data_IF_282316375327
#
_entry.id   IF_282316375327
#
_cell.length_a   1.000
_cell.length_b   1.000
_cell.length_c   1.000
_cell.angle_alpha   90.00
_cell.angle_beta   90.00
_cell.angle_gamma   90.00
#
_symmetry.space_group_name_H-M   'P 1'
#
loop_
_entity.id
_entity.type
_entity.pdbx_description
1 polymer ?
#
# COMPACT_ATOMS: atom_id res chain seq x y z
N UNK A 1 8.05 13.79 6.40
CA UNK A 1 7.20 13.34 5.64
C UNK A 1 6.44 14.66 4.89
N UNK A 2 7.43 16.04 4.60
CA UNK A 2 6.96 17.28 4.62
C UNK A 2 6.01 17.72 3.73
N UNK A 3 6.64 16.81 2.49
CA UNK A 3 5.42 16.81 1.08
C UNK A 3 4.18 16.43 1.32
N UNK A 4 4.27 15.39 2.15
CA UNK A 4 2.21 15.16 3.02
C UNK A 4 1.61 16.14 3.52
N UNK A 5 2.37 16.79 4.26
CA UNK A 5 2.30 17.97 5.10
C UNK A 5 1.75 19.85 4.62
N UNK A 6 3.24 19.47 3.83
CA UNK A 6 2.03 20.21 2.51
C UNK A 6 1.09 20.46 2.05
N UNK A 7 1.14 18.97 1.12
CA UNK A 7 -0.29 18.49 0.61
C UNK A 7 -1.34 18.26 1.44
N UNK A 8 -1.39 18.56 2.68
CA UNK A 8 -2.76 18.35 3.71
C UNK A 8 -3.08 19.84 3.51
N UNK A 9 -2.06 20.86 3.89
CA UNK A 9 -2.40 22.13 4.09
C UNK A 9 -3.35 22.97 2.78
N UNK A 10 -2.72 22.19 1.58
CA UNK A 10 -3.16 22.91 0.17
C UNK A 10 -3.76 22.26 0.30
N UNK A 11 -4.23 21.34 0.40
CA UNK A 11 -5.88 20.73 0.39
C UNK A 11 -7.23 21.06 1.21
N UNK A 12 -6.95 21.28 2.29
CA UNK A 12 -7.64 21.86 3.50
C UNK A 12 -7.92 23.61 2.50
N UNK A 13 -7.04 24.19 2.25
CA UNK A 13 -7.00 25.82 1.72
C UNK A 13 -8.33 25.21 0.51
N UNK A 14 -8.09 24.68 -0.44
CA UNK A 14 -8.85 24.11 -1.46
C UNK A 14 -10.27 23.82 -1.04
N UNK A 15 -10.75 23.55 -0.02
CA UNK A 15 -12.04 23.43 0.85
C UNK A 15 -12.06 21.96 1.07
N UNK A 16 -11.02 20.95 1.06
CA UNK A 16 -11.25 19.72 1.94
C UNK A 16 -11.73 19.93 3.34
N UNK A 17 -12.89 19.08 3.62
CA UNK A 17 -13.30 19.13 5.07
C UNK A 17 -12.64 18.54 6.05
N UNK A 18 -11.29 17.62 5.68
CA UNK A 18 -10.40 17.00 6.42
C UNK A 18 -8.91 16.71 5.63
N UNK A 19 -8.10 17.18 5.73
CA UNK A 19 -6.86 16.42 5.49
C UNK A 19 -5.78 16.22 6.50
N UNK A 20 -5.37 15.63 6.68
CA UNK A 20 -4.76 14.70 8.11
C UNK A 20 -3.50 13.75 7.94
N UNK A 21 -2.29 14.27 8.70
CA UNK A 21 -1.44 12.89 8.16
C UNK A 21 -2.03 11.96 9.33
N UNK A 22 -1.98 10.68 8.91
CA UNK A 22 -2.03 9.05 9.65
C UNK A 22 -0.40 8.74 10.05
N UNK A 23 -0.85 8.36 11.39
CA UNK A 23 -0.06 8.05 12.30
C UNK A 23 1.17 6.75 11.74
N UNK A 24 1.30 6.72 10.62
CA UNK A 24 1.65 5.44 10.23
C UNK A 24 3.38 6.07 9.95
N UNK A 25 4.36 4.58 10.33
CA UNK A 25 5.68 4.23 10.15
C UNK A 25 6.54 4.40 8.43
N UNK A 26 6.17 4.25 7.85
CA UNK A 26 6.54 4.07 6.51
C UNK A 26 5.48 4.70 5.43
N UNK A 27 6.36 4.95 4.60
CA UNK A 27 5.05 5.32 3.07
C UNK A 27 4.66 4.16 2.17
N UNK A 28 3.69 3.43 3.02
CA UNK A 28 3.16 2.39 2.33
C UNK A 28 2.50 2.62 0.94
N UNK A 29 2.37 1.73 -0.21
CA UNK A 29 1.33 2.01 -1.29
C UNK A 29 2.63 3.13 -2.05
N UNK A 30 3.35 3.38 -2.31
CA UNK A 30 4.51 4.50 -2.98
C UNK A 30 5.72 3.97 -3.21
N UNK A 31 6.04 4.60 -4.45
CA UNK A 31 7.76 4.36 -4.74
C UNK A 31 8.44 4.00 -4.00
N UNK A 32 8.23 4.69 -2.75
CA UNK A 32 9.66 4.85 -1.91
C UNK A 32 9.36 3.24 -1.26
N UNK A 33 8.67 2.27 -1.33
CA UNK A 33 8.87 1.51 -0.72
C UNK A 33 9.37 0.33 -1.65
N UNK A 34 9.96 0.93 -2.67
CA UNK A 34 10.84 -0.29 -3.88
C UNK A 34 11.79 -1.58 -3.17
N UNK A 35 12.75 -0.92 -2.22
CA UNK A 35 13.65 -1.18 -2.04
C UNK A 35 12.96 -2.21 -0.91
N UNK A 36 12.29 -2.08 0.01
CA UNK A 36 11.40 -2.95 0.93
C UNK A 36 10.74 -4.18 0.27
N UNK A 37 10.20 -3.75 -1.12
CA UNK A 37 9.28 -4.88 -1.36
C UNK A 37 10.20 -5.79 -2.50
N UNK A 38 11.06 -4.92 -2.74
CA UNK A 38 12.35 -6.35 -3.61
C UNK A 38 13.15 -6.76 -2.30
N UNK A 39 13.35 -6.77 -1.31
CA UNK A 39 13.91 -7.41 0.19
C UNK A 39 12.84 -8.80 0.20
N UNK A 40 11.46 -8.43 0.36
CA UNK A 40 10.35 -8.84 0.76
C UNK A 40 10.03 -10.20 -0.24
N UNK A 41 10.04 -9.47 -2.04
CA UNK A 41 9.76 -10.31 -3.07
C UNK A 41 10.92 -12.02 -2.77
N UNK A 42 12.20 -11.65 -2.74
CA UNK A 42 13.05 -12.60 -2.36
C UNK A 42 12.77 -13.62 -1.04
N UNK A 43 12.08 -13.04 -0.07
CA UNK A 43 11.61 -14.08 1.23
C UNK A 43 10.28 -14.85 0.30
N UNK A 44 9.36 -14.45 0.14
CA UNK A 44 8.58 -14.93 -0.48
C UNK A 44 8.81 -16.05 -1.60
N UNK A 45 9.63 -15.25 -2.53
CA UNK A 45 10.32 -16.76 -3.11
C UNK A 45 10.16 -17.78 -2.57
N UNK A 46 10.67 -17.96 -1.73
CA UNK A 46 11.21 -19.12 -0.59
C UNK A 46 9.64 -19.89 -0.19
N UNK A 47 8.67 -19.34 -0.30
CA UNK A 47 7.55 -19.98 0.52
C UNK A 47 6.41 -20.69 -1.00
N UNK A 48 5.81 -21.60 -0.47
CA UNK A 48 5.02 -22.33 -1.33
C UNK A 48 3.75 -21.82 -0.75
N UNK A 49 2.84 -20.98 -1.59
CA UNK A 49 2.05 -20.51 -2.16
C UNK A 49 0.45 -21.58 -2.53
N UNK A 50 -0.69 -22.09 -1.64
CA UNK A 50 -1.33 -22.93 -2.08
C UNK A 50 -3.06 -21.99 -2.46
N UNK A 51 -3.22 -22.73 -3.20
CA UNK A 51 -4.75 -22.42 -3.88
C UNK A 51 -5.57 -22.03 -2.75
N UNK A 52 -6.27 -20.93 -2.45
CA UNK A 52 -7.52 -20.70 -1.50
C UNK A 52 -8.39 -21.37 -1.95
N UNK A 53 -9.20 -22.30 -0.71
CA UNK A 53 -10.20 -23.35 -0.79
C UNK A 53 -11.47 -21.88 -0.66
N UNK A 54 -11.40 -20.79 -0.12
CA UNK A 54 -12.63 -19.57 -0.32
C UNK A 54 -11.58 -18.52 -1.06
N UNK A 55 -12.43 -17.73 -2.09
CA UNK A 55 -12.37 -16.58 -3.29
C UNK A 55 -11.34 -15.61 -2.26
N UNK A 56 -10.33 -15.33 -2.75
CA UNK A 56 -9.92 -14.16 -1.60
C UNK A 56 -9.96 -13.01 -2.75
N UNK A 57 -10.96 -12.03 -2.73
CA UNK A 57 -10.66 -10.38 -3.48
C UNK A 57 -9.19 -9.86 -3.22
N UNK A 58 -8.30 -9.85 -4.08
CA UNK A 58 -7.35 -8.75 -3.39
C UNK A 58 -7.57 -7.10 -3.95
N UNK A 59 -7.44 -6.62 -2.77
CA UNK A 59 -7.31 -5.16 -2.71
C UNK A 59 -6.80 -4.50 -3.94
N UNK A 60 -5.46 -5.16 -4.85
CA UNK A 60 -5.07 -4.37 -5.68
C UNK A 60 -5.60 -4.45 -7.22
N UNK A 61 -6.36 -5.52 -7.29
CA UNK A 61 -6.82 -5.96 -8.95
C UNK A 61 -8.48 -5.63 -8.45
N UNK A 62 -9.05 -5.77 -7.01
CA UNK A 62 -10.18 -5.79 -6.97
C UNK A 62 -11.25 -7.05 -7.68
N UNK A 63 -10.35 -8.26 -7.37
CA UNK A 63 -10.92 -9.32 -8.49
C UNK A 63 -10.22 -10.71 -7.28
N UNK A 64 -11.15 -12.18 -7.48
CA UNK A 64 -10.55 -13.16 -6.91
C UNK A 64 -9.09 -13.37 -7.54
N UNK A 65 -8.44 -13.98 -6.50
CA UNK A 65 -6.60 -14.22 -6.84
C UNK A 65 -6.34 -15.61 -6.77
N UNK A 66 -6.05 -16.42 -7.64
CA UNK A 66 -5.92 -17.52 -7.44
C UNK A 66 -4.19 -17.29 -7.69
N UNK A 67 -3.32 -18.94 -7.23
CA UNK A 67 -2.30 -19.46 -6.67
C UNK A 67 -1.79 -19.94 -8.39
N UNK A 68 -1.12 -18.75 -9.02
CA UNK A 68 -0.54 -19.54 -10.15
C UNK A 68 0.30 -20.39 -10.37
#
# INVERSE_FOLDING_TARGET
TDAVAAACEKMKEAGARRAIPLPVSAPFHSTLMQPAAEKLAQVLHTIEIKEAQIPVIANVHAQPVHTS
#
